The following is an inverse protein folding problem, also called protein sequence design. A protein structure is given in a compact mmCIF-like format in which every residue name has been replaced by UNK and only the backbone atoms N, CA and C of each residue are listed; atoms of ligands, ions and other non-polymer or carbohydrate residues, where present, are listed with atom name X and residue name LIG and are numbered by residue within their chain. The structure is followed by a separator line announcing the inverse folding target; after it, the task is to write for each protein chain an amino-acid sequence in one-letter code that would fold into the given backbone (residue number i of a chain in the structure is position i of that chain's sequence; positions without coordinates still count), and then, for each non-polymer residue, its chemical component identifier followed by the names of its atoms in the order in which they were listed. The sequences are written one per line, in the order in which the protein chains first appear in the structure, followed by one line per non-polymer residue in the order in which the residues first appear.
data_IF_537364865648
#
_entry.id   IF_537364865648
#
_cell.length_a   1.000
_cell.length_b   1.000
_cell.length_c   1.000
_cell.angle_alpha   90.00
_cell.angle_beta   90.00
_cell.angle_gamma   90.00
#
_symmetry.space_group_name_H-M   'P 1'
#
loop_
_entity.id
_entity.type
_entity.pdbx_description
1 polymer ?
#
# COMPACT_ATOMS: atom_id res chain seq x y z
N UNK A 1 -16.94 -6.67 -28.09
CA UNK A 1 -18.21 -5.87 -28.04
C UNK A 1 -19.30 -5.74 -26.62
N UNK A 2 -19.77 -6.60 -26.47
CA UNK A 2 -20.28 -6.88 -24.77
C UNK A 2 -19.73 -6.62 -23.88
N UNK A 3 -18.49 -7.59 -24.08
CA UNK A 3 -17.46 -7.48 -22.55
C UNK A 3 -16.72 -5.87 -22.19
N UNK A 4 -16.78 -5.13 -23.50
CA UNK A 4 -15.76 -4.05 -23.69
C UNK A 4 -16.99 -2.65 -22.86
N UNK A 5 -18.22 -3.19 -23.35
CA UNK A 5 -19.58 -1.55 -22.54
C UNK A 5 -19.28 -2.31 -21.35
N UNK A 6 -19.67 -3.72 -20.43
CA UNK A 6 -19.17 -3.65 -19.25
C UNK A 6 -17.83 -3.11 -18.20
N UNK A 7 -17.12 -3.32 -18.90
CA UNK A 7 -15.52 -2.58 -18.17
C UNK A 7 -15.82 -1.28 -18.12
N UNK A 8 -16.12 -0.18 -19.18
CA UNK A 8 -15.89 0.84 -19.44
C UNK A 8 -16.94 1.52 -17.88
N UNK A 9 -18.30 0.87 -17.67
CA UNK A 9 -19.37 0.95 -16.94
C UNK A 9 -19.11 1.21 -15.68
N UNK A 10 -18.18 0.14 -15.49
CA UNK A 10 -17.38 -0.14 -14.25
C UNK A 10 -16.87 0.67 -13.91
N UNK A 11 -15.60 0.97 -14.86
CA UNK A 11 -14.05 1.82 -14.86
C UNK A 11 -14.39 3.36 -14.38
N UNK A 12 -16.49 3.92 -15.14
CA UNK A 12 -16.67 5.30 -14.76
C UNK A 12 -17.43 5.18 -13.73
N UNK A 13 -18.21 4.23 -12.58
CA UNK A 13 -18.60 4.10 -11.43
C UNK A 13 -17.44 4.02 -10.16
N UNK A 14 -16.40 3.56 -10.60
CA UNK A 14 -15.18 3.74 -9.75
C UNK A 14 -14.72 5.06 -9.52
N UNK A 15 -14.71 5.68 -10.44
CA UNK A 15 -13.97 7.00 -10.58
C UNK A 15 -14.99 8.13 -10.25
N UNK A 16 -16.41 8.15 -10.35
CA UNK A 16 -17.27 8.50 -9.33
C UNK A 16 -17.39 8.91 -8.23
N UNK A 17 -17.15 7.37 -7.54
CA UNK A 17 -16.96 6.90 -6.31
C UNK A 17 -15.76 7.72 -5.73
N UNK A 18 -14.22 7.66 -6.26
CA UNK A 18 -13.20 8.05 -5.73
C UNK A 18 -12.58 8.99 -6.03
N UNK A 19 -13.39 9.77 -6.98
CA UNK A 19 -12.67 11.11 -7.58
C UNK A 19 -12.29 12.39 -6.72
N UNK A 20 -12.49 12.11 -5.26
CA UNK A 20 -12.72 12.73 -4.13
C UNK A 20 -11.59 12.49 -3.26
N UNK A 21 -10.48 11.12 -3.77
CA UNK A 21 -9.55 10.59 -2.84
C UNK A 21 -7.88 11.16 -3.28
N UNK A 22 -7.79 12.59 -3.29
CA UNK A 22 -6.42 12.96 -3.20
C UNK A 22 -5.56 13.02 -2.51
N UNK A 23 -4.24 12.72 -2.02
CA UNK A 23 -3.14 13.58 -1.21
C UNK A 23 -3.01 14.46 -0.37
N UNK A 24 -3.42 14.73 0.37
CA UNK A 24 -4.54 16.09 1.23
C UNK A 24 -2.98 16.46 2.04
N UNK A 25 -2.13 15.27 3.26
CA UNK A 25 -1.06 15.90 3.97
C UNK A 25 0.03 14.62 3.73
N UNK A 26 1.23 14.81 4.27
CA UNK A 26 2.09 14.29 4.45
C UNK A 26 2.49 13.26 5.39
N UNK A 27 1.34 12.89 6.78
CA UNK A 27 1.09 12.14 7.40
C UNK A 27 -0.23 12.54 8.77
N UNK A 28 -1.20 11.55 8.29
CA UNK A 28 -2.01 11.90 9.75
C UNK A 28 -1.95 11.43 11.11
N UNK A 29 -0.73 10.91 11.44
CA UNK A 29 -0.32 10.45 12.41
C UNK A 29 -0.92 9.19 13.38
N UNK A 30 -1.83 9.11 12.33
CA UNK A 30 -2.25 7.23 12.83
C UNK A 30 -1.31 6.09 13.01
N UNK A 31 -1.78 5.75 14.50
CA UNK A 31 -1.01 4.48 14.95
C UNK A 31 -1.67 2.94 14.16
N UNK A 32 -2.59 3.65 13.38
CA UNK A 32 -3.75 2.27 12.65
C UNK A 32 -3.46 1.79 11.68
N UNK A 33 -3.25 0.55 11.35
CA UNK A 33 -2.87 -0.13 10.41
C UNK A 33 -3.42 -1.43 9.80
N UNK A 34 -3.16 -1.98 8.95
CA UNK A 34 -3.09 -3.97 8.47
C UNK A 34 -2.54 -4.47 8.64
N UNK A 35 -2.40 -5.78 9.13
CA UNK A 35 -1.53 -6.74 9.02
C UNK A 35 -1.45 -7.40 7.51
N UNK A 36 0.00 -7.28 6.85
CA UNK A 36 0.40 -8.19 5.77
C UNK A 36 0.74 -9.21 5.93
N UNK A 37 0.40 -10.56 5.09
CA UNK A 37 1.10 -11.96 5.53
C UNK A 37 1.42 -12.45 4.07
N UNK A 38 2.32 -13.48 3.36
CA UNK A 38 2.36 -13.91 2.18
C UNK A 38 0.82 -14.54 2.19
N UNK A 39 0.54 -14.32 0.60
CA UNK A 39 -0.49 -14.85 0.12
C UNK A 39 -0.59 -16.62 -0.29
N UNK A 40 -0.86 -17.69 0.49
CA UNK A 40 -0.74 -19.07 0.15
C UNK A 40 -2.00 -19.25 -0.66
N UNK A 41 -2.14 -20.13 -1.75
CA UNK A 41 -3.22 -20.47 -2.39
C UNK A 41 -2.87 -21.95 -2.91
N UNK A 42 -3.32 -23.03 -2.19
CA UNK A 42 -2.90 -24.67 -2.49
C UNK A 42 -1.96 -25.08 -1.56
N UNK A 43 -1.34 -24.24 -0.63
CA UNK A 43 -0.41 -24.62 -0.22
C UNK A 43 1.25 -23.95 -0.51
N UNK A 44 1.19 -23.34 -1.58
CA UNK A 44 1.81 -22.65 -2.46
C UNK A 44 1.64 -20.97 -2.07
N UNK A 45 3.13 -20.11 -1.92
CA UNK A 45 3.17 -18.94 -1.96
C UNK A 45 2.53 -18.35 -3.69
N UNK A 46 2.09 -17.61 -3.40
CA UNK A 46 1.39 -16.78 -4.67
C UNK A 46 1.88 -15.65 -4.91
N UNK A 47 1.90 -14.97 -3.47
CA UNK A 47 2.24 -13.86 -3.36
C UNK A 47 2.94 -13.28 -2.37
N UNK A 48 4.53 -13.30 -2.09
CA UNK A 48 5.41 -13.50 -1.49
C UNK A 48 5.20 -12.05 0.23
N UNK A 49 5.64 -11.79 1.21
CA UNK A 49 5.30 -10.81 2.15
C UNK A 49 5.98 -9.52 1.57
N UNK A 50 6.92 -9.24 0.92
CA UNK A 50 8.00 -8.59 0.19
C UNK A 50 7.09 -7.90 -1.06
N UNK A 51 6.51 -8.72 -1.99
CA UNK A 51 6.07 -8.22 -3.16
C UNK A 51 4.53 -7.17 -2.16
N UNK A 52 3.77 -8.28 -0.77
CA UNK A 52 2.63 -6.96 -0.35
C UNK A 52 3.24 -5.49 0.01
N UNK A 53 3.95 -5.68 0.46
CA UNK A 53 4.57 -4.66 1.63
C UNK A 53 5.53 -3.64 0.54
N UNK A 54 5.91 -4.08 -0.50
CA UNK A 54 6.54 -2.89 -1.31
C UNK A 54 6.19 -1.76 -1.81
N UNK A 55 6.46 -0.61 -1.22
CA UNK A 55 5.77 0.68 -1.47
C UNK A 55 5.14 1.61 -0.40
N UNK A 56 5.07 0.16 0.58
CA UNK A 56 4.18 1.00 2.13
C UNK A 56 5.02 1.36 2.61
N UNK A 57 3.92 1.93 3.84
CA UNK A 57 4.89 2.91 5.31
C UNK A 57 4.84 1.63 6.68
N UNK A 58 5.31 1.54 7.55
CA UNK A 58 5.15 0.62 8.25
C UNK A 58 4.46 1.45 9.66
N UNK A 59 3.73 1.09 10.44
CA UNK A 59 2.98 1.21 11.63
C UNK A 59 4.05 1.03 12.44
N UNK A 60 4.84 -0.41 12.81
CA UNK A 60 5.71 -0.40 13.85
C UNK A 60 7.30 -0.82 13.69
N UNK A 61 8.52 -1.19 14.55
CA UNK A 61 9.27 -0.90 14.61
C UNK A 61 9.44 -2.70 13.98
N UNK A 62 10.15 -2.89 12.93
CA UNK A 62 10.65 -4.69 12.83
C UNK A 62 11.60 -4.80 13.34
N UNK A 63 11.54 -5.82 13.65
CA UNK A 63 12.61 -6.72 14.57
C UNK A 63 13.05 -7.71 13.79
N UNK A 64 14.09 -8.28 14.05
CA UNK A 64 14.47 -9.27 12.95
C UNK A 64 14.21 -10.23 14.23
N UNK A 65 14.02 -11.07 13.90
CA UNK A 65 13.11 -12.15 14.88
C UNK A 65 14.18 -13.61 16.04
N UNK A 66 15.30 -13.97 15.03
CA UNK A 66 16.68 -14.38 15.74
C UNK A 66 17.39 -13.59 16.61
N UNK A 67 17.72 -12.39 16.33
CA UNK A 67 18.26 -11.59 17.29
C UNK A 67 17.94 -9.62 17.87
N UNK A 68 16.59 -9.82 18.08
CA UNK A 68 15.43 -8.80 18.41
C UNK A 68 15.77 -7.21 17.77
N UNK A 69 17.12 -6.85 17.16
CA UNK A 69 17.41 -6.12 16.80
C UNK A 69 16.64 -5.11 15.71
N UNK A 70 16.26 -3.84 16.11
CA UNK A 70 15.58 -2.81 14.98
C UNK A 70 16.31 -3.24 13.83
N UNK A 71 15.48 -3.50 12.54
CA UNK A 71 15.69 -3.86 11.29
C UNK A 71 15.22 -2.29 10.14
N UNK A 72 14.16 -2.34 10.67
CA UNK A 72 13.06 -1.36 9.83
C UNK A 72 12.47 -0.14 11.11
N UNK A 73 12.57 0.89 10.62
CA UNK A 73 11.62 1.82 11.92
C UNK A 73 10.61 1.71 11.60
N UNK A 74 9.40 1.85 12.27
CA UNK A 74 7.98 2.62 12.42
C UNK A 74 8.19 3.95 11.60
N UNK A 75 7.23 3.70 10.49
CA UNK A 75 6.84 5.48 9.55
C UNK A 75 7.75 5.34 8.23
N UNK A 76 8.43 4.35 8.18
CA UNK A 76 9.76 4.08 7.56
C UNK A 76 8.87 3.35 5.81
N UNK A 77 8.63 3.65 4.71
CA UNK A 77 8.50 3.41 3.65
C UNK A 77 9.41 2.17 3.24
N UNK A 78 8.84 1.14 2.83
CA UNK A 78 9.82 0.32 2.54
C UNK A 78 10.39 -0.17 0.99
N UNK A 79 11.18 0.23 0.52
CA UNK A 79 11.71 0.42 -0.96
C UNK A 79 12.51 -1.18 -0.96
N UNK A 80 13.22 -1.72 -1.72
CA UNK A 80 13.76 -3.15 -2.28
C UNK A 80 14.53 -3.19 -1.00
N UNK A 81 15.19 -2.15 -0.62
CA UNK A 81 16.66 -2.74 0.10
C UNK A 81 15.53 -2.92 1.55
N UNK A 82 14.85 -2.40 2.12
CA UNK A 82 13.91 -2.89 3.32
C UNK A 82 13.60 -4.39 3.16
N UNK A 83 12.60 -4.46 1.73
CA UNK A 83 12.37 -6.10 1.44
C UNK A 83 13.54 -7.17 1.60
N UNK A 84 14.66 -6.68 1.12
CA UNK A 84 15.87 -7.64 1.31
C UNK A 84 16.35 -8.19 2.58
N UNK A 85 16.50 -6.91 3.70
CA UNK A 85 16.06 -7.17 5.37
C UNK A 85 15.01 -7.89 5.66
N UNK A 86 14.19 -7.41 5.22
CA UNK A 86 12.94 -8.97 5.59
C UNK A 86 12.47 -10.01 5.43
N UNK A 87 13.07 -10.35 4.37
CA UNK A 87 13.53 -11.62 3.76
C UNK A 87 14.49 -12.43 4.19
N UNK A 88 15.72 -11.42 4.51
CA UNK A 88 16.92 -11.88 4.69
C UNK A 88 16.57 -12.66 6.55
N UNK A 89 15.82 -11.48 7.36
CA UNK A 89 14.96 -11.81 8.55
C UNK A 89 14.31 -12.83 8.55
N UNK A 90 13.48 -13.75 7.41
CA UNK A 90 12.52 -14.23 7.51
C UNK A 90 11.55 -13.88 8.11
N UNK A 91 10.81 -12.43 8.22
CA UNK A 91 9.74 -11.95 9.37
C UNK A 91 8.50 -12.60 8.21
N UNK A 92 7.69 -12.80 9.40
CA UNK A 92 6.44 -13.40 8.83
C UNK A 92 4.98 -12.99 8.25
N UNK A 93 5.12 -11.81 9.10
CA UNK A 93 4.07 -10.86 9.36
C UNK A 93 4.69 -9.47 9.10
N UNK A 94 4.15 -8.41 8.80
CA UNK A 94 4.40 -6.76 8.95
C UNK A 94 2.99 -6.19 9.10
N UNK A 95 2.96 -5.07 10.21
CA UNK A 95 1.99 -3.84 9.83
C UNK A 95 2.36 -2.88 9.34
N UNK A 96 1.72 -2.62 8.62
CA UNK A 96 1.80 -1.66 7.65
C UNK A 96 0.13 -0.33 7.20
N UNK A 97 0.72 0.87 7.28
CA UNK A 97 -0.54 2.22 7.05
C UNK A 97 -0.92 1.94 6.20
N UNK A 98 -2.14 2.09 5.44
CA UNK A 98 -3.05 1.75 4.75
C UNK A 98 -4.28 2.70 4.84
N UNK A 99 -4.49 3.08 3.40
CA UNK A 99 -6.34 4.05 3.58
C UNK A 99 -7.18 3.63 3.76
N UNK A 100 -7.43 2.49 4.24
CA UNK A 100 -8.75 1.89 4.95
C UNK A 100 -8.24 2.18 6.47
N UNK A 101 -7.22 2.76 6.96
CA UNK A 101 -7.07 3.35 8.54
C UNK A 101 -6.62 5.00 8.49
N UNK A 102 -6.58 5.80 6.97
CA UNK A 102 -6.18 6.76 7.51
C UNK A 102 -7.56 7.66 8.22
N UNK A 103 -7.04 8.84 8.81
CA UNK A 103 -7.19 9.28 10.13
C UNK A 103 -7.79 11.01 8.96
N UNK A 104 -6.89 11.18 7.59
CA UNK A 104 -7.30 12.34 6.86
C UNK A 104 -9.01 12.36 6.40
N UNK A 105 -9.61 13.59 7.10
CA UNK A 105 -10.65 13.85 6.84
C UNK A 105 -11.35 13.74 5.53
N UNK A 106 -10.59 14.67 4.58
CA UNK A 106 -10.65 14.84 3.20
C UNK A 106 -9.63 14.19 2.40
N UNK A 107 -9.59 12.86 1.79
CA UNK A 107 -8.46 12.76 0.91
C UNK A 107 -7.75 11.32 1.69
N UNK A 108 -6.60 11.54 1.50
CA UNK A 108 -6.14 10.67 2.04
C UNK A 108 -4.44 11.23 2.47
N UNK A 109 -3.58 10.63 3.61
CA UNK A 109 -1.83 11.18 3.68
C UNK A 109 -1.20 10.58 2.75
N UNK A 110 0.14 10.90 2.46
CA UNK A 110 1.05 10.13 1.80
C UNK A 110 1.38 9.04 2.24
N UNK A 111 2.05 9.29 3.23
CA UNK A 111 2.02 7.58 4.27
C UNK A 111 0.85 6.75 4.52
N UNK A 112 -0.17 6.93 4.43
CA UNK A 112 -0.96 5.87 4.85
C UNK A 112 -1.33 5.32 3.20
N UNK A 113 -1.14 6.34 1.92
CA UNK A 113 -1.01 5.77 0.72
C UNK A 113 0.06 5.15 0.49
N UNK A 114 1.47 5.42 0.57
CA UNK A 114 2.84 5.38 0.09
C UNK A 114 3.50 5.57 -0.98
N UNK A 115 3.94 4.65 -1.77
CA UNK A 115 4.56 4.81 -3.26
C UNK A 115 3.54 5.52 -4.56
N UNK A 116 4.50 6.09 -4.91
CA UNK A 116 3.34 6.24 -6.54
C UNK A 116 3.88 5.27 -7.06
N UNK A 117 3.62 4.18 -7.97
CA UNK A 117 3.91 2.98 -8.64
C UNK A 117 4.27 3.68 -9.83
N UNK A 118 4.24 4.47 -10.92
CA UNK A 118 4.20 5.29 -12.19
C UNK A 118 5.75 6.01 -11.36
N UNK A 119 6.03 6.64 -10.56
CA UNK A 119 7.51 7.37 -10.38
C UNK A 119 8.58 6.43 -9.60
N UNK A 120 8.04 5.32 -9.06
CA UNK A 120 8.81 4.73 -7.93
C UNK A 120 9.35 5.41 -6.54
N UNK A 121 8.42 6.85 -5.95
CA UNK A 121 8.86 8.06 -5.63
C UNK A 121 7.73 7.49 -4.38
N UNK A 122 7.62 8.30 -3.22
CA UNK A 122 6.55 8.62 -2.26
C UNK A 122 5.65 9.77 -3.09
N UNK A 123 4.35 9.34 -2.72
CA UNK A 123 3.52 9.89 -3.49
C UNK A 123 3.42 11.53 -2.79
N UNK A 124 3.12 11.92 -3.76
CA UNK A 124 3.18 13.78 -4.11
C UNK A 124 1.76 14.27 -3.35
N UNK A 125 2.34 15.43 -2.90
CA UNK A 125 0.86 16.21 -2.57
C UNK A 125 -0.38 16.66 -3.65
N UNK A 126 -1.52 16.66 -3.65
CA UNK A 126 -2.29 16.65 -4.55
C UNK A 126 -2.69 15.78 -5.25
N UNK A 127 -2.11 14.20 -5.59
CA UNK A 127 -2.19 13.39 -6.41
C UNK A 127 -3.41 12.84 -6.63
N UNK A 128 -4.28 12.66 -7.52
CA UNK A 128 -5.60 12.29 -7.79
C UNK A 128 -5.53 10.70 -7.46
N UNK A 129 -4.67 9.83 -6.38
CA UNK A 129 -4.70 8.67 -6.05
C UNK A 129 -6.43 7.95 -6.40
N UNK A 130 -7.37 8.66 -6.05
CA UNK A 130 -8.78 7.64 -6.45
C UNK A 130 -9.02 7.47 -8.08
N UNK A 131 -8.77 8.30 -8.67
CA UNK A 131 -8.97 8.33 -9.89
C UNK A 131 -7.78 7.39 -10.64
N UNK A 132 -6.76 7.11 -10.37
CA UNK A 132 -5.84 6.34 -10.69
C UNK A 132 -5.83 5.04 -10.19
N UNK A 133 -6.40 5.02 -9.00
CA UNK A 133 -6.62 3.45 -8.58
C UNK A 133 -8.06 2.66 -9.12
N UNK A 134 -9.46 3.86 -10.01
CA UNK A 134 -10.73 3.42 -10.74
C UNK A 134 -9.74 2.86 -11.96
N UNK A 135 -9.30 3.84 -12.53
CA UNK A 135 -8.75 3.28 -13.81
C UNK A 135 -7.38 2.32 -13.53
N UNK A 136 -6.55 1.74 -13.11
CA UNK A 136 -6.44 0.22 -12.57
C UNK A 136 -6.87 -0.90 -12.10
N UNK A 137 -7.87 -0.67 -11.96
CA UNK A 137 -9.07 -1.38 -11.80
C UNK A 137 -9.77 -1.82 -12.76
N UNK A 138 -10.23 -0.59 -13.54
CA UNK A 138 -11.29 -1.00 -14.72
C UNK A 138 -10.69 -1.10 -16.29
N UNK A 139 -9.37 -1.28 -16.22
CA UNK A 139 -8.20 -1.46 -17.22
C UNK A 139 -7.12 -1.94 -16.82
N UNK A 140 -6.91 -2.91 -16.57
CA UNK A 140 -6.06 -4.40 -16.34
C UNK A 140 -4.96 -4.68 -17.41
#
# INVERSE_FOLDING_TARGET
ALKTANSGYLTRRLVDVAQDCIVTEEDCGTSEGITARAILEAGEVTVSLGQRVLGRTTCDNIKNPSTGKVIIKAGQLLEEEEIDALEAARVQEVRIRSALTCETRNGICGKCYGRDLARGTPVNLGEAVGVIAAQSIGEP
#
